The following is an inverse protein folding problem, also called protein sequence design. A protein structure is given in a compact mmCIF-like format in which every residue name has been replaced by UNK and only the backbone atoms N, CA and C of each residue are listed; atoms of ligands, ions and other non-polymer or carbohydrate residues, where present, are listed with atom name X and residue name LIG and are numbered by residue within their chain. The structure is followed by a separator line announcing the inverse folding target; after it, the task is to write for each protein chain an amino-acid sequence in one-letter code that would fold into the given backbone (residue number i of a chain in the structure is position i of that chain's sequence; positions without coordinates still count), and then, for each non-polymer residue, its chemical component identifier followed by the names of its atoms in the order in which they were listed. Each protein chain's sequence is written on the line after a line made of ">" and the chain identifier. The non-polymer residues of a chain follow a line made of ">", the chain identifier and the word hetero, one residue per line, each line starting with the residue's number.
data_IF_658290872131
#
_entry.id   IF_658290872131
#
_cell.length_a   1.000
_cell.length_b   1.000
_cell.length_c   1.000
_cell.angle_alpha   90.00
_cell.angle_beta   90.00
_cell.angle_gamma   90.00
#
_symmetry.space_group_name_H-M   'P 1'
#
loop_
_entity.id
_entity.type
_entity.pdbx_description
1 polymer ?
#
# COMPACT_ATOMS: atom_id res chain seq x y z
N UNK A 1 -39.80 -33.04 25.38
CA UNK A 1 -39.58 -31.94 26.09
C UNK A 1 -38.13 -31.30 25.68
N UNK A 2 -37.98 -30.29 25.08
CA UNK A 2 -37.31 -29.60 24.06
C UNK A 2 -36.37 -28.88 24.78
N UNK A 3 -34.80 -29.15 25.49
CA UNK A 3 -34.24 -27.79 25.89
C UNK A 3 -33.76 -27.55 24.51
N UNK A 4 -33.38 -25.93 24.17
CA UNK A 4 -32.83 -25.01 23.11
C UNK A 4 -31.59 -25.19 23.63
N UNK A 5 -30.84 -25.36 22.72
CA UNK A 5 -29.21 -24.90 22.37
C UNK A 5 -29.06 -23.14 22.69
N UNK A 6 -28.25 -22.96 23.59
CA UNK A 6 -28.26 -21.11 23.63
C UNK A 6 -27.19 -20.86 21.90
N UNK A 7 -27.96 -19.92 22.06
CA UNK A 7 -27.54 -18.69 20.72
C UNK A 7 -26.40 -18.17 20.60
N UNK A 8 -25.78 -18.40 19.55
CA UNK A 8 -24.69 -17.11 18.89
C UNK A 8 -24.00 -16.20 20.03
N UNK A 9 -22.80 -16.03 20.82
CA UNK A 9 -22.16 -14.92 21.03
C UNK A 9 -21.50 -14.69 19.75
N UNK A 10 -21.68 -14.31 19.48
CA UNK A 10 -21.36 -12.74 18.84
C UNK A 10 -20.71 -11.93 19.99
N UNK A 11 -19.74 -12.24 21.01
CA UNK A 11 -19.63 -11.25 21.99
C UNK A 11 -18.03 -10.32 21.04
N UNK A 12 -18.21 -9.07 20.99
CA UNK A 12 -17.39 -8.55 20.49
C UNK A 12 -16.33 -7.99 21.18
N UNK A 13 -14.81 -8.21 20.09
CA UNK A 13 -13.96 -6.99 20.40
C UNK A 13 -14.24 -6.37 18.91
N UNK A 14 -14.10 -4.62 19.70
CA UNK A 14 -14.03 -3.89 19.10
C UNK A 14 -12.55 -4.10 19.17
N UNK A 15 -11.99 -3.93 18.20
CA UNK A 15 -10.36 -4.24 18.09
C UNK A 15 -9.90 -2.65 18.28
N UNK A 16 -9.50 -2.36 19.29
CA UNK A 16 -8.55 -1.11 19.50
C UNK A 16 -8.10 -0.90 18.01
N UNK A 17 -7.56 -0.06 17.11
CA UNK A 17 -6.92 0.10 15.84
C UNK A 17 -5.50 0.05 16.62
N UNK A 18 -5.05 -1.24 16.37
CA UNK A 18 -3.99 -1.68 16.33
C UNK A 18 -2.68 -0.64 15.85
N UNK A 19 -2.13 -0.30 16.66
CA UNK A 19 -0.99 0.60 16.32
C UNK A 19 -0.52 0.07 15.33
N UNK A 20 -0.20 0.83 14.30
CA UNK A 20 0.02 0.16 12.96
C UNK A 20 1.42 0.27 12.26
N UNK A 21 2.04 -0.01 13.56
CA UNK A 21 3.92 0.05 13.41
C UNK A 21 4.20 -1.30 12.69
N UNK A 22 3.38 -2.15 12.19
CA UNK A 22 4.38 -3.30 11.56
C UNK A 22 5.22 -2.51 10.60
N UNK A 23 6.76 -3.39 10.96
CA UNK A 23 7.95 -3.07 9.84
C UNK A 23 7.74 -3.57 8.42
N UNK A 24 8.02 -2.65 7.49
CA UNK A 24 7.98 -3.35 6.39
C UNK A 24 8.51 -4.14 5.83
N UNK A 25 9.94 -4.96 6.31
CA UNK A 25 10.59 -6.04 6.41
C UNK A 25 9.19 -7.08 5.60
N UNK A 26 9.50 -7.66 4.57
CA UNK A 26 8.80 -8.98 4.00
C UNK A 26 7.57 -8.43 3.65
N UNK A 27 6.86 -7.04 3.88
CA UNK A 27 5.56 -6.51 3.39
C UNK A 27 5.61 -6.40 1.50
N UNK A 28 4.36 -7.05 1.25
CA UNK A 28 4.28 -6.47 -0.06
C UNK A 28 3.05 -5.05 0.10
N UNK A 29 4.01 -3.91 -1.01
CA UNK A 29 3.12 -2.55 -0.60
C UNK A 29 2.71 -1.63 -1.94
N UNK A 30 1.71 -1.55 -1.70
CA UNK A 30 0.83 -0.87 -3.12
C UNK A 30 1.58 0.59 -2.83
N UNK A 31 2.59 1.31 -4.03
CA UNK A 31 2.50 3.18 -3.13
C UNK A 31 2.11 3.48 -4.35
N UNK A 32 1.00 4.47 -4.22
CA UNK A 32 -0.13 4.83 -5.41
C UNK A 32 0.37 6.26 -5.24
N UNK A 33 0.32 7.51 -6.43
CA UNK A 33 0.96 8.30 -6.59
C UNK A 33 0.04 9.04 -7.49
N UNK A 34 -0.35 10.10 -6.99
CA UNK A 34 -1.34 11.59 -7.76
C UNK A 34 -0.94 12.60 -7.83
N UNK A 35 -1.44 13.06 -8.88
CA UNK A 35 -1.13 14.78 -9.24
C UNK A 35 -1.33 15.85 -8.33
N UNK A 36 -0.02 15.84 -7.72
CA UNK A 36 0.22 17.09 -6.88
C UNK A 36 1.73 17.10 -6.67
N UNK A 37 2.00 18.65 -5.92
CA UNK A 37 3.29 19.09 -6.20
C UNK A 37 4.08 18.12 -5.08
N UNK A 38 3.81 17.28 -4.39
CA UNK A 38 4.68 16.45 -3.68
C UNK A 38 4.92 15.34 -4.66
N UNK A 39 4.60 14.62 -5.76
CA UNK A 39 4.31 13.44 -6.30
C UNK A 39 6.22 13.16 -6.48
N UNK A 40 6.79 14.31 -6.38
CA UNK A 40 8.23 13.71 -6.92
C UNK A 40 8.97 13.40 -5.91
N UNK A 41 8.36 13.60 -4.41
CA UNK A 41 8.92 13.23 -3.00
C UNK A 41 8.98 11.18 -2.86
N UNK A 42 7.30 10.98 -3.92
CA UNK A 42 7.01 9.32 -3.80
C UNK A 42 8.54 8.80 -4.20
N UNK A 43 9.20 9.38 -4.89
CA UNK A 43 11.27 8.41 -5.58
C UNK A 43 11.15 8.17 -3.99
N UNK A 44 11.70 8.95 -3.08
CA UNK A 44 12.32 8.87 -1.70
C UNK A 44 11.74 8.37 -0.82
N UNK A 45 10.27 8.64 -0.74
CA UNK A 45 9.78 6.98 0.03
C UNK A 45 9.07 5.84 -0.77
N UNK A 46 9.68 5.34 -2.17
CA UNK A 46 9.38 4.12 -2.57
C UNK A 46 11.15 3.84 -2.04
N UNK A 47 12.16 4.69 -2.14
CA UNK A 47 13.67 4.18 -1.88
C UNK A 47 13.75 4.09 -0.86
N UNK A 48 13.26 4.36 0.50
CA UNK A 48 13.69 4.10 1.78
C UNK A 48 12.38 3.01 2.15
N UNK A 49 11.26 2.31 1.47
CA UNK A 49 10.48 0.64 1.30
C UNK A 49 11.50 0.05 1.33
N UNK A 50 12.02 0.05 0.09
CA UNK A 50 13.11 -0.85 -0.16
C UNK A 50 14.48 -0.73 0.07
N UNK A 51 14.71 -0.09 1.16
CA UNK A 51 15.87 0.23 1.95
C UNK A 51 15.51 -0.80 3.25
N UNK A 52 13.82 -0.48 3.54
CA UNK A 52 13.24 -1.28 4.66
C UNK A 52 13.19 -2.84 4.37
N UNK A 53 13.38 -3.49 3.26
CA UNK A 53 13.13 -4.56 2.81
C UNK A 53 11.54 -4.88 2.63
N UNK A 54 10.72 -3.82 2.01
CA UNK A 54 9.40 -4.03 1.81
C UNK A 54 9.62 -4.24 0.27
N UNK A 55 8.68 -5.41 -0.53
CA UNK A 55 8.33 -5.42 -1.85
C UNK A 55 7.18 -4.40 -2.32
N UNK A 56 7.34 -3.54 -3.35
CA UNK A 56 6.83 -1.94 -3.58
C UNK A 56 6.28 -2.56 -5.25
N UNK A 57 5.29 -2.01 -5.18
CA UNK A 57 4.57 -2.54 -6.70
C UNK A 57 3.77 -0.60 -6.79
N UNK A 58 4.56 -0.39 -7.50
CA UNK A 58 4.10 1.72 -7.87
C UNK A 58 2.52 1.82 -8.66
N UNK A 59 2.40 2.65 -8.70
CA UNK A 59 0.63 3.08 -9.35
C UNK A 59 0.88 4.15 -9.09
N UNK A 60 0.95 4.79 -10.62
CA UNK A 60 0.82 6.63 -11.05
C UNK A 60 -0.62 6.77 -11.80
N UNK A 61 -0.62 7.90 -11.27
CA UNK A 61 -1.77 8.58 -12.14
C UNK A 61 -1.23 9.77 -13.48
N UNK A 62 -2.39 9.59 -14.33
CA UNK A 62 -1.78 10.34 -15.45
C UNK A 62 -0.97 12.17 -14.76
N UNK A 63 -2.12 12.40 -14.04
CA UNK A 63 -1.12 13.55 -12.86
C UNK A 63 -0.37 13.52 -12.23
N UNK A 64 0.06 12.51 -11.90
CA UNK A 64 1.36 12.12 -11.47
C UNK A 64 2.66 12.36 -12.68
N UNK A 65 2.58 11.54 -13.74
CA UNK A 65 3.41 12.48 -14.86
C UNK A 65 4.13 13.14 -15.53
N UNK A 66 3.43 14.10 -15.01
CA UNK A 66 3.63 15.86 -14.86
C UNK A 66 4.57 15.63 -13.73
N UNK A 67 4.79 15.43 -13.11
CA UNK A 67 6.04 15.83 -11.60
C UNK A 67 6.83 14.97 -11.80
N UNK A 68 7.07 13.43 -12.13
CA UNK A 68 7.63 12.63 -12.04
C UNK A 68 7.47 11.55 -12.90
N UNK A 69 8.87 10.89 -13.58
CA UNK A 69 8.55 10.49 -15.00
C UNK A 69 8.34 8.58 -14.14
N UNK A 70 7.39 8.06 -15.42
CA UNK A 70 7.08 6.35 -14.67
C UNK A 70 8.53 5.40 -14.97
N UNK A 71 9.25 6.07 -15.62
CA UNK A 71 10.74 5.28 -15.41
C UNK A 71 11.49 5.37 -14.53
N UNK A 72 11.10 6.66 -13.97
CA UNK A 72 12.06 7.10 -12.45
C UNK A 72 11.80 6.16 -11.21
N UNK A 73 10.53 5.58 -11.18
CA UNK A 73 9.97 4.98 -10.44
C UNK A 73 9.81 3.52 -10.18
N UNK A 74 9.82 3.11 -11.86
CA UNK A 74 10.24 1.79 -12.26
C UNK A 74 11.83 1.17 -11.51
N UNK A 75 12.30 2.35 -11.98
CA UNK A 75 14.27 2.08 -11.89
C UNK A 75 14.41 1.83 -9.89
N UNK A 76 13.51 2.10 -8.99
CA UNK A 76 13.50 1.87 -7.60
C UNK A 76 13.00 0.98 -7.26
N UNK A 77 11.71 0.67 -7.52
CA UNK A 77 10.56 -0.08 -6.66
C UNK A 77 11.10 -1.95 -7.73
N UNK A 78 10.20 -2.88 -6.87
CA UNK A 78 10.11 -3.82 -7.00
C UNK A 78 9.73 -3.98 -8.19
N UNK A 79 8.54 -3.60 -8.53
CA UNK A 79 7.90 -3.99 -10.04
C UNK A 79 7.92 -2.74 -11.20
N UNK A 80 7.39 -3.06 -11.51
CA UNK A 80 7.40 -1.52 -12.73
C UNK A 80 6.05 -0.94 -12.59
N UNK A 81 5.87 0.37 -12.60
CA UNK A 81 4.68 1.41 -12.22
C UNK A 81 3.72 0.50 -13.36
N UNK A 82 2.54 1.15 -12.48
CA UNK A 82 0.79 0.48 -13.71
C UNK A 82 0.27 1.70 -13.38
N UNK A 83 -0.30 2.28 -14.85
CA UNK A 83 -1.06 3.38 -14.90
C UNK A 83 -2.25 2.72 -15.19
N UNK A 84 -2.82 1.71 -15.86
CA UNK A 84 -3.88 1.34 -15.67
C UNK A 84 -4.37 -0.10 -15.07
N UNK A 85 -5.52 -0.74 -15.44
CA UNK A 85 -6.03 -1.86 -15.20
C UNK A 85 -5.51 -3.19 -16.46
N UNK A 86 -5.00 -2.60 -17.75
CA UNK A 86 -4.64 -3.29 -18.35
C UNK A 86 -3.38 -3.22 -19.36
N UNK A 87 -2.35 -2.63 -18.57
CA UNK A 87 -1.57 -2.26 -18.31
C UNK A 87 -0.38 -3.30 -17.89
#
# INVERSE_FOLDING_TARGET
>A
MSEPTPDSGHTGANAAPASHRTPPEGRHVVLGVTGGIAAYKAVEVCRRMMDAGAHVSPIMTKGAEHFLGRQTLSALASDNVQTGLWD
#
